data_IF_527660189674
#
_entry.id   IF_527660189674
#
_cell.length_a   1.000
_cell.length_b   1.000
_cell.length_c   1.000
_cell.angle_alpha   90.00
_cell.angle_beta   90.00
_cell.angle_gamma   90.00
#
_symmetry.space_group_name_H-M   'P 1'
#
loop_
_entity.id
_entity.type
_entity.pdbx_description
1 polymer ?
#
# COMPACT_ATOMS: atom_id res chain seq x y z
N UNK A 1 -15.65 1.32 -28.39
CA UNK A 1 -16.93 1.62 -27.71
C UNK A 1 -16.08 1.15 -26.43
N UNK A 2 -15.78 2.02 -24.97
CA UNK A 2 -14.72 2.35 -23.85
C UNK A 2 -16.63 1.67 -23.27
N UNK A 3 -16.81 0.65 -22.79
CA UNK A 3 -17.70 0.18 -21.99
C UNK A 3 -17.88 1.79 -20.51
N UNK A 4 -19.28 2.45 -20.47
CA UNK A 4 -19.11 2.97 -19.42
C UNK A 4 -18.78 2.53 -18.40
N UNK A 5 -18.47 3.34 -17.34
CA UNK A 5 -18.32 2.69 -15.94
C UNK A 5 -19.87 2.49 -15.42
N UNK A 6 -20.03 0.99 -15.12
CA UNK A 6 -21.37 0.82 -14.43
C UNK A 6 -21.28 2.01 -13.25
N UNK A 7 -22.48 2.51 -12.63
CA UNK A 7 -23.33 3.58 -11.77
C UNK A 7 -23.08 2.66 -10.65
N UNK A 8 -22.39 3.40 -9.74
CA UNK A 8 -21.78 2.94 -8.45
C UNK A 8 -23.50 2.96 -7.73
N UNK A 9 -24.05 2.20 -7.11
CA UNK A 9 -25.61 2.14 -6.43
C UNK A 9 -25.65 3.18 -5.39
N UNK A 10 -26.71 3.59 -4.91
CA UNK A 10 -26.64 4.50 -3.79
C UNK A 10 -26.42 3.69 -2.29
N UNK A 11 -26.79 2.31 -2.30
CA UNK A 11 -26.48 1.11 -1.30
C UNK A 11 -24.84 1.60 -1.21
N UNK A 12 -24.48 0.70 -2.31
CA UNK A 12 -22.77 0.76 -2.34
C UNK A 12 -22.08 2.17 -1.69
N UNK A 13 -22.57 2.93 -1.65
CA UNK A 13 -22.42 4.27 -1.45
C UNK A 13 -22.46 4.69 0.24
N UNK A 14 -23.37 4.45 0.33
CA UNK A 14 -23.82 3.86 2.09
C UNK A 14 -23.33 3.19 2.95
N UNK A 15 -23.23 2.28 2.39
CA UNK A 15 -21.86 0.73 2.65
C UNK A 15 -20.34 1.20 2.76
N UNK A 16 -19.94 2.29 2.13
CA UNK A 16 -18.74 2.48 2.14
C UNK A 16 -18.58 3.93 3.17
N UNK A 17 -19.45 4.37 3.71
CA UNK A 17 -19.68 5.32 4.40
C UNK A 17 -19.85 4.63 5.83
N UNK A 18 -20.46 3.64 6.05
CA UNK A 18 -20.84 2.81 7.24
C UNK A 18 -19.26 1.68 7.36
N UNK A 19 -18.69 2.37 8.97
CA UNK A 19 -18.08 1.68 9.72
C UNK A 19 -17.38 0.46 9.91
N UNK A 20 -19.12 -0.15 10.03
CA UNK A 20 -18.82 -1.15 10.72
C UNK A 20 -19.23 -2.36 9.63
N UNK A 21 -19.40 -1.79 8.54
CA UNK A 21 -19.69 -2.59 6.84
C UNK A 21 -17.92 -2.53 6.71
N UNK A 22 -17.02 -1.57 6.46
CA UNK A 22 -15.68 -1.79 6.47
C UNK A 22 -14.81 -2.53 6.91
N UNK A 23 -15.21 -2.35 8.01
CA UNK A 23 -14.22 -3.01 9.01
C UNK A 23 -14.97 -4.63 8.98
N UNK A 24 -15.82 -5.22 9.17
CA UNK A 24 -15.97 -6.30 8.25
C UNK A 24 -15.87 -6.93 6.84
N UNK A 25 -15.23 -5.77 6.07
CA UNK A 25 -14.19 -6.25 4.71
C UNK A 25 -13.29 -5.70 5.21
N UNK A 26 -12.42 -5.87 6.17
CA UNK A 26 -10.94 -5.91 5.94
C UNK A 26 -10.47 -4.59 5.67
N UNK A 27 -11.52 -3.20 5.60
CA UNK A 27 -11.07 -1.98 4.70
C UNK A 27 -11.18 -1.52 5.98
N UNK A 28 -9.86 -0.23 6.58
CA UNK A 28 -9.91 0.24 8.03
C UNK A 28 -10.85 1.66 7.40
N UNK A 29 -12.06 1.64 8.50
CA UNK A 29 -12.86 2.64 8.90
C UNK A 29 -12.27 3.97 8.90
N UNK A 30 -11.42 4.56 9.54
CA UNK A 30 -10.68 5.44 9.53
C UNK A 30 -9.78 6.16 8.05
N UNK A 31 -9.31 5.25 8.12
CA UNK A 31 -8.30 5.60 6.46
C UNK A 31 -8.90 5.58 4.92
N UNK A 32 -10.39 4.15 5.12
CA UNK A 32 -10.94 3.73 4.55
C UNK A 32 -9.46 3.04 3.25
N UNK A 33 -9.13 2.78 3.61
CA UNK A 33 -8.22 1.82 2.54
C UNK A 33 -7.93 0.23 3.32
N UNK A 34 -8.17 -0.56 2.18
CA UNK A 34 -8.27 -1.73 2.36
C UNK A 34 -6.43 -2.72 2.42
N UNK A 35 -6.14 -3.29 3.65
CA UNK A 35 -5.11 -3.98 3.58
C UNK A 35 -4.81 -4.98 2.82
N UNK A 36 -5.42 -5.58 1.59
CA UNK A 36 -5.40 -6.55 0.76
C UNK A 36 -4.70 -6.00 -0.40
N UNK A 37 -4.60 -4.38 -0.27
CA UNK A 37 -3.91 -3.61 -1.52
C UNK A 37 -2.03 -4.22 -1.37
N UNK A 38 -1.65 -4.70 -0.21
CA UNK A 38 -0.17 -5.12 0.06
C UNK A 38 0.05 -6.68 -0.10
N UNK A 39 -0.64 -7.18 -0.69
CA UNK A 39 -0.54 -8.41 -1.28
C UNK A 39 0.18 -8.96 -2.68
N UNK A 40 0.01 -8.35 -3.18
CA UNK A 40 0.70 -7.96 -4.29
C UNK A 40 2.24 -7.99 -4.40
N UNK A 41 2.65 -6.73 -3.54
CA UNK A 41 4.18 -6.74 -2.58
C UNK A 41 4.23 -8.17 -1.89
N UNK A 42 3.53 -8.26 -1.22
CA UNK A 42 3.66 -9.31 -0.16
C UNK A 42 4.05 -11.02 -1.17
N UNK A 43 3.54 -11.07 -1.98
CA UNK A 43 3.54 -12.45 -3.37
C UNK A 43 5.08 -12.33 -3.97
N UNK A 44 5.48 -11.19 -4.31
CA UNK A 44 6.62 -10.84 -5.10
C UNK A 44 7.79 -11.51 -4.01
N UNK A 45 7.91 -10.58 -2.54
CA UNK A 45 8.76 -10.77 -2.02
C UNK A 45 8.94 -12.15 -1.35
N UNK A 46 7.69 -13.01 -1.40
CA UNK A 46 7.90 -14.25 -1.04
C UNK A 46 8.44 -14.95 -2.21
N UNK A 47 8.72 -14.62 -3.72
CA UNK A 47 8.83 -15.06 -4.61
C UNK A 47 10.47 -15.12 -4.62
N UNK A 48 10.96 -13.35 -4.21
CA UNK A 48 12.44 -13.22 -4.22
C UNK A 48 12.89 -14.06 -3.38
N UNK A 49 12.64 -13.97 -2.21
CA UNK A 49 12.91 -15.24 -1.14
C UNK A 49 13.31 -16.62 -1.32
N UNK A 50 12.45 -16.72 -2.28
CA UNK A 50 12.57 -18.26 -3.17
C UNK A 50 13.50 -18.00 -4.19
N UNK A 51 14.31 -17.22 -4.55
CA UNK A 51 15.58 -17.18 -5.36
C UNK A 51 16.79 -17.50 -5.01
N UNK A 52 17.16 -18.23 -3.59
CA UNK A 52 18.32 -18.44 -3.10
C UNK A 52 18.59 -20.31 -3.06
N UNK A 53 17.12 -20.48 -3.02
CA UNK A 53 16.58 -22.76 -3.01
C UNK A 53 15.86 -22.66 -4.99
N UNK A 54 15.38 -21.48 -5.72
CA UNK A 54 14.42 -21.63 -6.62
C UNK A 54 14.70 -20.78 -7.85
N UNK A 55 15.98 -20.36 -8.18
CA UNK A 55 16.15 -19.76 -9.04
C UNK A 55 15.52 -19.50 -10.25
N UNK A 56 15.09 -20.86 -10.57
CA UNK A 56 13.66 -20.82 -12.13
C UNK A 56 12.58 -20.21 -11.75
N UNK A 57 12.22 -19.66 -10.59
CA UNK A 57 11.27 -18.46 -10.72
C UNK A 57 11.47 -17.30 -10.68
N UNK A 58 12.50 -16.81 -11.33
CA UNK A 58 13.03 -15.37 -12.46
C UNK A 58 12.21 -15.35 -13.13
N UNK A 59 11.68 -15.82 -14.41
CA UNK A 59 10.62 -15.60 -15.23
C UNK A 59 9.04 -14.84 -14.25
N UNK A 60 8.72 -16.09 -13.34
CA UNK A 60 7.43 -14.91 -13.03
C UNK A 60 7.86 -14.29 -11.87
N UNK A 61 8.71 -14.28 -11.91
CA UNK A 61 9.53 -12.37 -10.66
C UNK A 61 9.34 -11.40 -11.79
N UNK A 62 9.92 -11.89 -12.97
CA UNK A 62 10.14 -10.37 -13.79
C UNK A 62 9.19 -10.43 -14.58
N UNK A 63 7.97 -11.09 -14.32
CA UNK A 63 6.32 -10.80 -15.23
C UNK A 63 5.72 -9.55 -14.07
N UNK A 64 6.53 -9.49 -12.66
CA UNK A 64 5.56 -8.48 -12.09
C UNK A 64 5.36 -7.58 -12.83
N UNK A 65 4.49 -6.46 -12.56
CA UNK A 65 4.49 -5.34 -13.01
C UNK A 65 3.67 -4.25 -11.65
N UNK A 66 4.21 -3.08 -11.52
CA UNK A 66 3.59 -1.93 -10.24
C UNK A 66 1.91 -1.55 -10.69
N UNK A 67 1.02 -2.08 -9.84
CA UNK A 67 -0.24 -1.39 -10.10
C UNK A 67 -0.43 0.01 -8.80
N UNK A 68 -1.29 0.88 -9.26
CA UNK A 68 -1.80 1.67 -8.80
C UNK A 68 -2.98 0.97 -7.72
N UNK A 69 -3.37 1.70 -6.37
CA UNK A 69 -4.24 1.47 -5.54
C UNK A 69 -6.02 1.05 -6.33
N UNK A 70 -6.65 2.19 -7.03
CA UNK A 70 -7.78 1.46 -7.57
C UNK A 70 -7.54 0.42 -8.71
N UNK A 71 -5.94 0.73 -9.10
CA UNK A 71 -5.88 -0.29 -10.73
C UNK A 71 -5.80 -1.69 -10.20
N UNK A 72 -5.43 -2.03 -8.80
CA UNK A 72 -5.10 -3.23 -7.84
C UNK A 72 -6.83 -3.87 -8.01
N UNK A 73 -7.61 -3.17 -7.27
CA UNK A 73 -8.84 -3.14 -7.17
C UNK A 73 -9.42 -4.02 -8.04
N UNK A 74 -9.41 -3.30 -9.00
CA UNK A 74 -10.24 -3.38 -10.46
C UNK A 74 -9.71 -5.14 -10.81
N UNK A 75 -8.66 -5.16 -11.14
CA UNK A 75 -7.97 -6.52 -11.23
C UNK A 75 -8.09 -7.44 -10.23
N UNK A 76 -7.87 -7.33 -8.75
CA UNK A 76 -7.75 -8.70 -8.01
C UNK A 76 -9.15 -9.33 -7.56
N UNK A 77 -8.87 -10.49 -7.09
CA UNK A 77 -10.12 -11.08 -6.47
C UNK A 77 -10.59 -11.30 -5.31
N UNK A 78 -9.63 -9.77 -4.70
CA UNK A 78 -10.59 -9.07 -3.33
C UNK A 78 -12.00 -9.10 -3.37
N UNK A 79 -12.71 -10.10 -2.41
CA UNK A 79 -14.04 -10.25 -2.51
C UNK A 79 -15.23 -8.85 -2.38
N UNK A 80 -14.42 -7.82 -1.57
CA UNK A 80 -15.41 -6.52 -1.24
C UNK A 80 -14.22 -5.67 -2.32
N UNK A 81 -13.78 -5.87 -3.44
CA UNK A 81 -13.23 -4.63 -4.17
C UNK A 81 -13.59 -3.64 -4.66
N UNK A 82 -15.28 -4.00 -5.04
CA UNK A 82 -16.29 -2.91 -5.29
C UNK A 82 -16.44 -1.84 -3.96
N UNK A 83 -16.79 -2.21 -2.67
CA UNK A 83 -16.66 -1.46 -1.90
C UNK A 83 -15.10 -1.00 -1.19
N UNK A 84 -13.96 -1.64 -1.79
CA UNK A 84 -12.72 -0.80 -1.47
C UNK A 84 -12.50 0.39 -2.54
N UNK A 85 -13.08 0.06 -4.07
CA UNK A 85 -13.08 1.23 -4.73
C UNK A 85 -13.92 2.17 -4.18
N UNK A 86 -15.19 1.82 -3.91
CA UNK A 86 -15.69 3.20 -3.41
C UNK A 86 -15.18 3.96 -2.32
N UNK A 87 -14.78 3.10 -1.23
CA UNK A 87 -14.22 3.53 -0.02
C UNK A 87 -13.18 4.52 -0.16
N UNK A 88 -12.15 4.15 -1.41
CA UNK A 88 -11.18 5.10 -1.82
C UNK A 88 -11.68 6.58 -2.22
N UNK A 89 -12.78 6.77 -3.33
CA UNK A 89 -13.16 7.97 -2.91
C UNK A 89 -13.69 9.00 -2.07
N UNK A 90 -13.61 8.29 -0.62
CA UNK A 90 -13.88 8.72 0.58
C UNK A 90 -12.30 8.83 1.78
N UNK A 91 -11.13 8.39 0.73
CA UNK A 91 -10.54 7.62 1.72
C UNK A 91 -9.60 9.53 2.71
N UNK A 92 -9.08 8.88 3.73
CA UNK A 92 -8.13 9.74 3.82
C UNK A 92 -7.22 10.65 3.23
N UNK A 93 -7.14 12.32 2.98
CA UNK A 93 -5.84 12.43 1.59
C UNK A 93 -4.31 12.44 2.07
N UNK A 94 -4.55 12.50 3.84
CA UNK A 94 -2.82 12.41 4.05
C UNK A 94 -2.34 10.74 4.31
N UNK A 95 -3.40 9.99 4.42
CA UNK A 95 -2.96 8.72 4.60
C UNK A 95 -3.28 7.66 2.79
N UNK A 96 -3.75 8.34 2.19
CA UNK A 96 -3.64 8.22 0.74
C UNK A 96 -2.37 8.61 0.13
N UNK A 97 -1.68 9.57 0.58
CA UNK A 97 -0.63 10.57 -0.61
C UNK A 97 0.57 9.78 0.35
N UNK A 98 0.49 9.57 1.59
CA UNK A 98 1.62 8.62 2.19
C UNK A 98 1.65 7.17 1.98
N UNK A 99 0.59 6.70 1.93
CA UNK A 99 0.42 5.00 0.83
C UNK A 99 1.16 5.62 -0.71
N UNK A 100 0.75 6.14 -1.57
CA UNK A 100 1.39 6.21 -3.14
C UNK A 100 2.38 6.40 -2.97
N UNK A 101 3.08 7.31 -1.83
CA UNK A 101 4.48 7.40 -2.10
C UNK A 101 5.06 6.19 -1.27
N UNK A 102 4.71 5.53 -0.98
CA UNK A 102 5.33 4.24 -0.31
C UNK A 102 5.43 3.49 -0.89
N UNK A 103 4.04 2.98 -2.29
CA UNK A 103 4.13 2.09 -3.03
C UNK A 103 5.02 2.56 -4.47
N UNK A 104 5.19 3.76 -4.62
CA UNK A 104 5.94 4.70 -5.70
C UNK A 104 7.85 4.06 -4.82
N UNK A 105 7.82 4.37 -3.97
CA UNK A 105 9.40 3.71 -3.33
C UNK A 105 9.41 2.28 -3.77
N UNK A 106 8.55 1.55 -3.01
CA UNK A 106 8.32 -0.07 -3.26
C UNK A 106 8.70 -0.03 -4.61
N UNK A 107 7.96 0.07 -5.84
CA UNK A 107 7.83 0.03 -7.23
C UNK A 107 9.36 0.25 -7.72
N UNK A 108 10.02 1.46 -7.25
CA UNK A 108 10.95 1.50 -7.58
C UNK A 108 12.69 0.58 -7.37
N UNK A 109 12.34 0.26 -5.50
CA UNK A 109 13.32 -0.76 -5.71
C UNK A 109 12.62 -2.44 -6.52
N UNK A 110 11.49 -2.56 -6.80
CA UNK A 110 11.66 -3.82 -7.82
C UNK A 110 11.74 -3.34 -9.20
N UNK A 111 11.44 -2.69 -9.45
CA UNK A 111 11.72 -1.93 -11.01
C UNK A 111 13.40 -2.54 -10.55
N UNK A 112 13.91 -1.73 -10.48
CA UNK A 112 15.67 -1.87 -10.45
C UNK A 112 16.00 -3.04 -10.20
N UNK A 113 15.08 -4.34 -9.24
CA UNK A 113 15.51 -5.58 -8.98
C UNK A 113 15.34 -6.09 -10.09
N UNK A 114 14.00 -5.94 -10.73
CA UNK A 114 13.61 -6.78 -11.95
C UNK A 114 14.70 -6.99 -13.10
N UNK A 115 15.07 -5.50 -13.35
CA UNK A 115 16.10 -5.40 -14.60
C UNK A 115 17.74 -5.86 -14.15
N UNK A 116 17.83 -5.81 -12.98
CA UNK A 116 19.09 -6.42 -12.86
C UNK A 116 18.83 -8.37 -13.26
N UNK A 117 17.44 -8.77 -12.51
CA UNK A 117 17.94 -9.91 -12.46
C UNK A 117 17.68 -10.72 -13.97
N UNK A 118 16.86 -9.43 -15.40
CA UNK A 118 16.99 -10.03 -16.57
C UNK A 118 17.99 -9.58 -17.39
N UNK A 119 19.48 -9.63 -16.67
CA UNK A 119 20.99 -9.95 -17.16
C UNK A 119 21.30 -10.73 -16.62
N UNK A 120 20.56 -11.88 -16.99
CA UNK A 120 21.22 -13.43 -16.91
C UNK A 120 21.93 -13.50 -15.68
N UNK A 121 21.48 -13.25 -14.35
CA UNK A 121 23.10 -13.31 -13.28
C UNK A 121 23.25 -14.71 -13.07
N UNK A 122 24.16 -15.59 -12.41
CA UNK A 122 24.25 -16.71 -11.53
C UNK A 122 23.54 -16.85 -10.35
N UNK A 123 23.22 -18.41 -10.24
CA UNK A 123 21.86 -18.18 -9.87
C UNK A 123 22.40 -17.80 -8.24
N UNK A 124 23.09 -18.05 -7.83
CA UNK A 124 24.10 -16.70 -6.23
C UNK A 124 23.73 -16.09 -6.17
N UNK A 125 23.65 -15.23 -7.46
CA UNK A 125 23.31 -13.80 -7.32
C UNK A 125 22.09 -13.12 -7.90
N UNK A 126 21.29 -14.22 -8.31
CA UNK A 126 19.97 -13.80 -8.39
C UNK A 126 19.24 -14.37 -6.63
N UNK A 127 19.78 -15.35 -6.19
CA UNK A 127 19.79 -15.23 -4.28
C UNK A 127 19.50 -14.13 -3.47
N UNK A 128 20.88 -13.89 -3.52
CA UNK A 128 21.49 -12.93 -2.88
C UNK A 128 20.93 -11.25 -3.25
N UNK A 129 20.44 -11.25 -4.57
CA UNK A 129 19.99 -9.70 -4.91
C UNK A 129 18.62 -9.83 -4.47
N UNK A 130 17.52 -11.17 -4.29
CA UNK A 130 16.45 -11.13 -3.81
C UNK A 130 16.31 -10.72 -2.46
N UNK A 131 17.28 -11.87 -1.46
CA UNK A 131 17.61 -11.61 0.04
C UNK A 131 17.47 -10.16 0.37
N UNK A 132 18.44 -8.96 -0.49
CA UNK A 132 18.94 -7.56 0.04
C UNK A 132 17.50 -6.92 -0.61
N UNK A 133 17.22 -7.16 -1.70
CA UNK A 133 15.49 -6.50 -2.35
C UNK A 133 14.54 -6.69 -1.14
N UNK A 134 14.15 -8.10 -0.75
CA UNK A 134 12.98 -8.47 -0.06
C UNK A 134 13.67 -7.35 1.65
N UNK A 135 14.88 -7.83 1.68
CA UNK A 135 14.81 -6.78 3.31
C UNK A 135 14.59 -5.18 3.24
N UNK A 136 14.79 -4.72 1.89
CA UNK A 136 15.05 -3.33 1.66
C UNK A 136 13.46 -3.24 1.29
N UNK A 137 12.08 -3.95 1.14
CA UNK A 137 11.17 -3.80 0.21
C UNK A 137 9.79 -4.35 2.11
N UNK A 138 11.00 -5.07 2.70
CA UNK A 138 9.60 -5.58 4.41
C UNK A 138 9.13 -4.49 5.12
N UNK A 139 10.23 -3.33 4.94
CA UNK A 139 10.27 -2.30 5.91
C UNK A 139 8.94 -1.22 5.67
N UNK A 140 8.98 -1.32 4.27
CA UNK A 140 7.98 -0.41 3.87
C UNK A 140 6.92 -1.09 3.60
N UNK A 141 6.76 -2.00 3.38
CA UNK A 141 5.29 -3.02 3.05
C UNK A 141 4.33 -2.71 4.67
N UNK A 142 5.71 -2.94 5.44
CA UNK A 142 4.90 -2.69 7.39
C UNK A 142 4.78 -1.26 7.44
N UNK A 143 5.34 -0.26 6.61
CA UNK A 143 4.90 1.16 6.78
C UNK A 143 3.46 1.08 6.11
N UNK A 144 3.80 0.86 5.18
CA UNK A 144 2.25 1.08 4.42
C UNK A 144 1.15 0.63 5.20
N UNK A 145 1.43 -1.18 5.58
CA UNK A 145 0.37 -1.07 6.85
C UNK A 145 0.01 -0.56 7.65
N UNK A 146 0.83 0.04 8.06
CA UNK A 146 0.79 0.93 9.06
C UNK A 146 -0.32 2.65 8.82
N UNK A 147 0.40 2.95 7.64
CA UNK A 147 -0.61 3.92 7.03
C UNK A 147 -2.19 3.12 6.71
N UNK A 148 -2.09 2.07 6.01
CA UNK A 148 -3.46 1.71 6.38
C UNK A 148 -4.29 1.43 7.11
N UNK A 149 -3.76 1.63 8.34
CA UNK A 149 -4.36 0.79 9.37
C UNK A 149 -4.42 2.07 10.40
N UNK A 150 -4.09 3.50 9.83
CA UNK A 150 -4.02 4.83 10.39
C UNK A 150 -3.19 5.33 11.51
N UNK A 151 -1.90 4.74 11.48
CA UNK A 151 -0.93 5.20 12.60
C UNK A 151 -0.33 6.15 12.26
N UNK A 152 -0.45 6.66 11.27
CA UNK A 152 -0.05 7.99 10.29
C UNK A 152 -1.13 9.31 10.81
N UNK A 153 -2.36 8.99 11.02
CA UNK A 153 -3.27 10.25 11.71
C UNK A 153 -3.17 10.25 12.78
N UNK A 154 -2.45 9.46 13.64
CA UNK A 154 -2.43 9.63 15.03
C UNK A 154 -1.14 10.59 14.90
N UNK A 155 -0.26 10.53 14.04
CA UNK A 155 1.21 11.06 13.96
C UNK A 155 1.13 12.54 14.20
N UNK A 156 0.05 12.92 13.17
CA UNK A 156 -0.43 14.46 12.40
C UNK A 156 -1.29 15.01 13.46
N UNK A 157 -2.10 14.00 14.57
CA UNK A 157 -2.79 14.79 15.30
C UNK A 157 -2.14 15.17 16.96
N UNK A 158 -1.62 14.70 16.96
CA UNK A 158 -0.18 14.52 18.03
C UNK A 158 0.92 15.82 17.69
N UNK A 159 1.08 15.95 16.52
CA UNK A 159 1.96 17.16 16.07
C UNK A 159 1.38 18.13 16.21
N UNK A 160 0.29 18.17 15.46
CA UNK A 160 -0.75 19.71 15.71
C UNK A 160 -1.18 20.05 17.25
N UNK A 161 -1.41 19.07 18.10
CA UNK A 161 -1.82 19.00 19.23
C UNK A 161 -0.32 19.71 20.03
N UNK A 162 0.83 19.40 19.78
CA UNK A 162 1.89 19.45 20.64
C UNK A 162 2.11 21.08 19.92
N UNK A 163 2.14 21.27 18.27
CA UNK A 163 2.34 22.52 18.33
C UNK A 163 1.10 23.49 18.73
N UNK A 164 -0.21 23.87 18.98
CA UNK A 164 -0.76 24.39 19.52
C UNK A 164 -0.25 24.40 20.65
N UNK A 165 -0.41 23.75 21.86
CA UNK A 165 0.69 23.51 22.91
C UNK A 165 1.81 24.98 22.98
N UNK A 166 2.69 24.64 22.13
CA UNK A 166 3.58 25.93 22.26
C UNK A 166 3.52 27.11 22.00
N UNK A 167 2.71 27.20 20.88
CA UNK A 167 1.62 28.74 20.31
C UNK A 167 1.01 29.29 21.74
N UNK A 168 0.40 28.62 22.33
CA UNK A 168 -0.49 28.60 23.83
C UNK A 168 0.84 29.40 25.29
N UNK A 169 1.73 28.51 25.33
CA UNK A 169 2.96 28.89 26.10
C UNK A 169 3.87 29.68 25.69
N UNK A 170 3.46 30.46 24.67
CA UNK A 170 4.48 31.60 23.88
C UNK A 170 3.66 32.85 24.41
N UNK A 171 2.48 32.87 24.23
CA UNK A 171 1.51 33.86 24.56
C UNK A 171 1.05 34.40 26.20
N UNK A 172 1.62 33.06 26.86
CA UNK A 172 1.08 33.14 28.26
C UNK A 172 2.54 33.95 29.33
N UNK A 173 3.50 33.25 28.01
CA UNK A 173 4.90 34.16 28.87
C UNK A 173 5.24 36.02 28.51
N UNK A 174 4.46 36.03 27.62
CA UNK A 174 4.87 37.36 27.62
C UNK A 174 4.05 38.46 27.76
N UNK A 175 2.73 38.16 28.88
CA UNK A 175 1.97 39.03 29.33
C UNK A 175 2.70 39.23 30.99
#
# INVERSE_FOLDING_TARGET
MIPQPRPVSPELRAQAQDPAVLAAANINPVTRLATDYLNHYNEVIMLLEMLESCPEFVPDIVGWEPRAYDEYFVRSHFKDRDLALVAWEYADPAARMELERLADHMNAILAATLDALRLELSPRACGQLGCEASNWLKPLVARAGSVINGEHVMSVVTGDAARQAMIDAVFEQGA
#
